data_IF_560820000562
#
_entry.id   IF_560820000562
#
_cell.length_a   1.000
_cell.length_b   1.000
_cell.length_c   1.000
_cell.angle_alpha   90.00
_cell.angle_beta   90.00
_cell.angle_gamma   90.00
#
_symmetry.space_group_name_H-M   'P 1'
#
loop_
_entity.id
_entity.type
_entity.pdbx_description
1 polymer ?
#
# COMPACT_ATOMS: atom_id res chain seq x y z
N UNK A 1 28.29 -34.50 -33.53
CA UNK A 1 28.53 -35.62 -32.22
C UNK A 1 28.10 -34.06 -30.67
N UNK A 2 27.17 -34.00 -30.14
CA UNK A 2 27.15 -33.09 -29.31
C UNK A 2 26.32 -33.44 -27.99
N UNK A 3 27.10 -33.59 -26.85
CA UNK A 3 27.36 -34.79 -25.56
C UNK A 3 26.37 -33.46 -24.53
N UNK A 4 24.87 -34.34 -24.05
CA UNK A 4 24.47 -33.83 -23.45
C UNK A 4 25.17 -33.64 -22.15
N UNK A 5 24.72 -32.61 -21.60
CA UNK A 5 25.38 -32.36 -19.78
C UNK A 5 23.81 -32.59 -19.16
N UNK A 6 24.10 -33.82 -17.44
CA UNK A 6 22.78 -34.31 -17.10
C UNK A 6 22.49 -33.42 -16.56
N UNK A 7 21.15 -33.02 -16.26
CA UNK A 7 20.37 -32.03 -15.56
C UNK A 7 20.58 -32.46 -13.62
N UNK A 8 21.01 -31.15 -13.13
CA UNK A 8 21.39 -31.34 -11.83
C UNK A 8 19.73 -31.63 -11.35
N UNK A 9 19.94 -32.77 -10.14
CA UNK A 9 18.30 -32.83 -9.12
C UNK A 9 18.33 -31.86 -8.73
N UNK A 10 17.37 -31.38 -8.60
CA UNK A 10 16.74 -30.65 -6.96
C UNK A 10 17.18 -30.84 -5.97
N UNK A 11 17.13 -30.03 -5.29
CA UNK A 11 16.95 -30.22 -3.41
C UNK A 11 16.15 -30.72 -3.30
N UNK A 12 15.15 -31.24 -3.42
CA UNK A 12 14.08 -32.22 -2.66
C UNK A 12 14.83 -33.81 -3.61
N UNK A 13 15.33 -33.81 -4.46
CA UNK A 13 15.46 -34.96 -4.66
C UNK A 13 17.06 -35.22 -3.89
N UNK A 14 17.82 -34.76 -3.99
CA UNK A 14 19.25 -34.59 -3.19
C UNK A 14 19.23 -35.15 -2.00
N UNK A 15 18.08 -34.46 -1.05
CA UNK A 15 17.72 -34.79 0.44
C UNK A 15 16.54 -36.07 0.31
N UNK A 16 16.12 -36.20 -0.84
CA UNK A 16 15.39 -37.73 -0.66
C UNK A 16 16.09 -38.92 -0.93
N UNK A 17 17.28 -38.64 -1.69
CA UNK A 17 18.65 -39.65 -1.82
C UNK A 17 19.07 -39.94 -0.53
N UNK A 18 19.82 -38.60 -0.21
CA UNK A 18 20.51 -38.86 1.74
C UNK A 18 19.84 -39.28 2.50
N UNK A 19 18.51 -39.15 2.18
CA UNK A 19 17.49 -39.95 3.42
C UNK A 19 17.35 -41.19 3.20
N UNK A 20 17.43 -41.83 1.88
CA UNK A 20 17.07 -42.93 1.81
C UNK A 20 18.37 -43.79 1.86
N UNK A 21 19.43 -43.38 2.02
CA UNK A 21 20.62 -43.37 2.67
C UNK A 21 20.99 -44.00 4.12
N UNK A 22 20.34 -43.20 4.75
CA UNK A 22 20.05 -43.56 6.10
C UNK A 22 19.30 -44.07 7.10
N UNK A 23 18.43 -44.84 6.78
CA UNK A 23 17.34 -45.73 7.12
C UNK A 23 17.58 -47.32 6.94
N UNK A 24 17.73 -47.89 8.44
CA UNK A 24 17.34 -49.35 8.66
C UNK A 24 16.27 -49.91 8.22
N UNK A 25 15.73 -51.04 7.89
CA UNK A 25 14.91 -52.08 7.33
C UNK A 25 13.74 -51.35 7.48
N UNK A 26 12.54 -51.19 6.27
CA UNK A 26 11.78 -51.39 5.67
C UNK A 26 10.08 -51.25 6.67
N UNK A 27 10.00 -51.94 7.98
CA UNK A 27 8.89 -52.32 8.40
C UNK A 27 8.35 -50.74 9.33
N UNK A 28 9.50 -49.79 9.86
CA UNK A 28 8.73 -48.94 10.76
C UNK A 28 8.97 -47.52 9.87
N UNK A 29 9.12 -47.82 8.35
CA UNK A 29 9.26 -46.83 7.46
C UNK A 29 7.45 -46.29 7.11
N UNK A 30 6.61 -46.89 7.07
CA UNK A 30 5.08 -46.76 6.83
C UNK A 30 4.61 -45.64 7.74
N UNK A 31 4.97 -45.90 8.91
CA UNK A 31 4.58 -44.94 10.13
C UNK A 31 5.21 -43.92 10.66
N UNK A 32 6.36 -43.81 10.16
CA UNK A 32 7.08 -42.29 10.17
C UNK A 32 6.75 -41.42 9.23
N UNK A 33 6.21 -41.87 7.99
CA UNK A 33 6.69 -41.17 6.44
C UNK A 33 5.27 -40.21 6.44
N UNK A 34 3.94 -40.62 6.97
CA UNK A 34 2.58 -40.01 7.05
C UNK A 34 2.86 -38.48 7.87
N UNK A 35 3.36 -38.66 9.21
CA UNK A 35 3.37 -37.50 10.37
C UNK A 35 4.56 -36.93 9.47
N UNK A 36 6.01 -36.74 8.92
CA UNK A 36 6.98 -36.02 8.88
C UNK A 36 6.36 -35.39 7.23
N UNK A 37 5.61 -36.08 6.21
CA UNK A 37 4.39 -35.34 5.18
C UNK A 37 3.63 -34.92 5.49
N UNK A 38 2.90 -34.91 6.37
CA UNK A 38 1.55 -33.89 7.05
C UNK A 38 2.02 -32.85 8.04
N UNK A 39 3.11 -33.08 8.79
CA UNK A 39 4.27 -31.81 9.29
C UNK A 39 4.32 -30.96 8.00
N UNK A 40 5.00 -31.32 7.29
CA UNK A 40 5.92 -30.79 5.91
C UNK A 40 4.74 -29.87 5.28
N UNK A 41 3.56 -30.82 4.71
CA UNK A 41 2.46 -30.45 4.50
C UNK A 41 1.58 -29.08 5.58
N UNK A 42 1.35 -29.25 6.75
CA UNK A 42 0.82 -28.04 7.37
C UNK A 42 2.15 -26.48 7.21
N UNK A 43 3.63 -27.04 7.67
CA UNK A 43 4.22 -26.19 7.83
C UNK A 43 4.62 -25.03 6.44
N UNK A 44 4.64 -26.10 5.32
CA UNK A 44 4.62 -25.34 3.57
C UNK A 44 4.14 -25.28 3.11
N UNK A 45 2.50 -26.27 3.12
CA UNK A 45 1.84 -25.82 2.52
C UNK A 45 0.11 -24.93 3.08
N UNK A 46 0.67 -23.80 3.86
CA UNK A 46 0.13 -22.19 4.08
C UNK A 46 0.58 -21.95 3.33
N UNK A 47 -0.27 -22.13 1.92
CA UNK A 47 -0.64 -21.21 0.69
C UNK A 47 -1.34 -20.69 0.71
N UNK A 48 -0.93 -19.27 1.04
CA UNK A 48 -1.57 -18.12 1.27
C UNK A 48 -3.03 -18.08 0.54
N UNK A 49 -4.07 -18.24 1.47
CA UNK A 49 -5.85 -19.01 1.06
C UNK A 49 -5.96 -18.00 -0.29
N UNK A 50 -6.56 -18.93 -1.24
CA UNK A 50 -7.02 -18.43 -2.78
C UNK A 50 -7.24 -16.63 -2.66
N UNK A 51 -7.79 -16.42 -1.45
CA UNK A 51 -8.48 -15.01 -1.67
C UNK A 51 -7.22 -14.09 -1.21
N UNK A 52 -6.61 -14.48 -0.26
CA UNK A 52 -4.79 -13.81 -0.15
C UNK A 52 -4.11 -13.82 -1.30
N UNK A 53 -4.23 -14.86 -2.03
CA UNK A 53 -3.42 -15.27 -3.30
C UNK A 53 -3.59 -14.04 -4.71
N UNK A 54 -5.52 -14.10 -4.61
CA UNK A 54 -5.79 -13.23 -5.39
C UNK A 54 -5.85 -11.70 -4.86
N UNK A 55 -6.04 -11.46 -3.98
CA UNK A 55 -5.74 -10.07 -3.22
C UNK A 55 -3.96 -9.82 -3.78
N UNK A 56 -2.88 -10.64 -3.68
CA UNK A 56 -1.84 -9.95 -3.91
C UNK A 56 -1.78 -10.15 -5.53
N UNK A 57 -2.46 -11.03 -6.34
CA UNK A 57 -2.65 -11.02 -7.62
C UNK A 57 -2.78 -9.64 -8.42
N UNK A 58 -4.15 -9.06 -7.45
CA UNK A 58 -4.86 -7.65 -7.75
C UNK A 58 -3.94 -6.66 -7.08
N UNK A 59 -3.14 -6.91 -6.64
CA UNK A 59 -1.99 -5.39 -6.12
C UNK A 59 -0.39 -5.73 -6.53
N UNK A 60 -0.23 -6.52 -7.96
CA UNK A 60 0.93 -5.80 -8.80
C UNK A 60 0.19 -4.61 -8.68
N UNK A 61 1.41 -3.80 -8.44
CA UNK A 61 1.01 -2.29 -7.92
C UNK A 61 0.43 -1.43 -8.52
N UNK A 62 -0.70 -1.24 -8.27
CA UNK A 62 -1.79 0.17 -8.77
C UNK A 62 -1.14 0.81 -9.71
N UNK A 63 -1.27 0.86 -10.89
CA UNK A 63 -0.35 2.26 -11.67
C UNK A 63 -1.58 3.56 -11.71
N UNK A 64 -0.53 4.68 -11.27
CA UNK A 64 -1.07 5.85 -11.60
C UNK A 64 -0.90 6.15 -13.05
N UNK A 65 -1.96 6.67 -14.33
CA UNK A 65 -1.58 6.74 -15.26
C UNK A 65 -0.96 7.86 -15.87
N UNK A 66 -1.45 9.13 -14.90
CA UNK A 66 -1.03 10.52 -15.47
C UNK A 66 0.11 11.19 -13.78
N UNK A 67 0.28 12.45 -13.47
CA UNK A 67 0.80 12.94 -12.39
C UNK A 67 -0.47 13.94 -11.75
N UNK A 68 -0.37 14.09 -10.40
CA UNK A 68 -1.57 14.46 -10.10
C UNK A 68 -1.26 15.72 -9.23
N UNK A 69 -2.11 16.66 -9.11
CA UNK A 69 -1.69 17.77 -9.15
C UNK A 69 -2.74 18.49 -8.27
N UNK A 70 -2.46 19.22 -7.40
CA UNK A 70 -3.58 20.38 -6.88
C UNK A 70 -3.14 22.06 -7.30
N UNK A 71 -4.74 22.31 -7.59
CA UNK A 71 -4.94 23.26 -8.60
C UNK A 71 -4.97 24.38 -7.32
N UNK A 72 -3.56 25.16 -7.05
CA UNK A 72 -3.62 26.49 -6.22
C UNK A 72 -3.80 27.75 -7.22
N UNK A 73 -4.20 29.13 -6.91
CA UNK A 73 -4.27 30.20 -7.54
C UNK A 73 -3.62 30.32 -8.53
N UNK A 74 -2.35 30.67 -8.58
CA UNK A 74 -1.20 30.86 -8.97
C UNK A 74 -0.28 29.80 -9.31
N UNK A 75 -0.70 28.97 -9.43
CA UNK A 75 0.30 27.84 -9.52
C UNK A 75 -0.08 26.12 -9.30
N UNK A 76 0.43 25.19 -9.82
CA UNK A 76 -0.21 23.68 -9.53
C UNK A 76 0.79 23.14 -8.96
N UNK A 77 0.56 22.13 -7.93
CA UNK A 77 1.38 22.16 -7.16
C UNK A 77 1.13 20.22 -6.93
N UNK A 78 2.24 19.57 -7.01
CA UNK A 78 2.66 18.29 -7.31
C UNK A 78 2.19 17.33 -6.21
N UNK A 79 1.10 16.30 -6.49
CA UNK A 79 0.78 15.63 -5.13
C UNK A 79 1.59 14.42 -5.41
N UNK A 80 1.00 13.48 -6.41
CA UNK A 80 1.57 12.33 -6.91
C UNK A 80 2.06 12.00 -8.14
N UNK A 81 3.50 11.37 -8.13
CA UNK A 81 3.87 10.99 -10.00
C UNK A 81 2.68 10.04 -10.14
N UNK A 82 3.32 10.04 -11.64
CA UNK A 82 2.47 8.44 -12.40
C UNK A 82 3.25 7.33 -11.69
N UNK A 83 2.78 6.09 -12.15
CA UNK A 83 3.76 5.01 -11.94
C UNK A 83 3.07 4.31 -10.74
N UNK A 84 3.82 3.29 -9.83
CA UNK A 84 3.09 2.93 -8.88
C UNK A 84 2.88 3.32 -7.93
N UNK A 85 1.19 3.30 -7.36
CA UNK A 85 0.50 4.09 -5.99
C UNK A 85 0.89 2.99 -4.84
N UNK A 86 1.78 3.84 -3.82
CA UNK A 86 2.24 3.80 -3.06
C UNK A 86 0.74 4.75 -1.85
N UNK A 87 -0.02 3.64 -1.56
CA UNK A 87 -1.18 4.10 -0.42
C UNK A 87 -0.67 4.66 1.41
N UNK A 88 0.52 4.29 1.39
CA UNK A 88 1.47 4.56 2.38
C UNK A 88 2.47 5.88 2.46
N UNK A 89 2.28 6.51 1.33
CA UNK A 89 2.75 7.67 0.72
C UNK A 89 1.66 8.87 1.44
N UNK A 90 2.03 10.16 1.66
CA UNK A 90 1.64 11.54 1.43
C UNK A 90 1.78 12.25 1.68
N UNK A 91 1.36 13.93 0.96
CA UNK A 91 2.26 15.01 0.95
C UNK A 91 1.20 16.01 1.62
N UNK A 92 2.11 16.59 2.40
CA UNK A 92 1.38 17.81 3.39
C UNK A 92 1.82 18.88 3.60
N UNK A 93 0.84 19.66 3.51
CA UNK A 93 0.81 21.23 3.10
C UNK A 93 0.20 22.06 3.83
N UNK A 94 1.11 22.99 4.55
CA UNK A 94 1.26 23.85 5.97
C UNK A 94 0.51 25.05 5.61
N UNK A 95 0.05 25.84 6.73
CA UNK A 95 -0.72 27.09 6.42
C UNK A 95 -1.89 27.24 5.74
N UNK A 96 -2.78 26.32 5.53
CA UNK A 96 -4.15 26.36 4.93
C UNK A 96 -4.73 27.20 5.60
N UNK A 97 -5.75 28.20 4.87
CA UNK A 97 -6.75 29.26 5.45
C UNK A 97 -7.89 28.40 6.20
N UNK A 98 -8.41 28.86 7.35
CA UNK A 98 -9.49 28.23 8.64
C UNK A 98 -10.77 28.60 7.35
N UNK A 99 -10.37 29.30 6.43
CA UNK A 99 -12.10 29.64 4.90
C UNK A 99 -11.73 28.57 3.53
N UNK A 100 -10.64 27.89 3.87
CA UNK A 100 -10.41 26.83 3.04
C UNK A 100 -11.42 26.07 2.74
N UNK A 101 -12.57 26.09 1.77
CA UNK A 101 -13.47 25.59 2.07
C UNK A 101 -13.74 24.13 0.82
N UNK A 102 -12.70 24.56 -0.19
CA UNK A 102 -12.34 23.41 -1.90
C UNK A 102 -11.20 23.28 -2.15
N UNK A 103 -11.03 22.16 -2.28
CA UNK A 103 -9.78 21.52 -3.07
C UNK A 103 -9.91 21.42 -4.33
N UNK A 104 -9.15 21.85 -5.74
CA UNK A 104 -9.33 21.41 -6.69
C UNK A 104 -7.98 20.55 -7.73
N UNK A 105 -8.50 19.44 -7.77
CA UNK A 105 -7.74 18.55 -8.33
C UNK A 105 -7.24 18.23 -9.26
N UNK A 106 -6.14 18.38 -10.01
CA UNK A 106 -5.95 18.34 -11.50
C UNK A 106 -5.15 16.90 -12.21
N UNK A 107 -4.99 16.96 -13.10
CA UNK A 107 -4.05 15.76 -13.89
C UNK A 107 -3.60 16.29 -14.95
N UNK A 108 -1.96 15.64 -14.92
CA UNK A 108 -1.18 15.59 -15.99
C UNK A 108 -0.82 14.50 -16.97
N UNK A 109 -1.53 14.48 -17.98
CA UNK A 109 -1.70 13.15 -19.15
C UNK A 109 -0.02 13.14 -19.28
N UNK A 110 0.98 12.36 -20.02
CA UNK A 110 1.69 12.31 -20.30
C UNK A 110 2.38 12.76 -21.35
N UNK A 111 1.98 12.70 -22.89
CA UNK A 111 1.59 13.38 -23.61
C UNK A 111 1.31 15.10 -23.91
N UNK A 112 0.33 15.53 -22.59
CA UNK A 112 0.23 16.61 -22.23
C UNK A 112 1.12 17.47 -21.86
N UNK A 113 2.41 17.12 -20.73
CA UNK A 113 2.88 17.93 -20.33
C UNK A 113 4.14 18.70 -20.64
N UNK A 114 4.06 18.81 -21.87
CA UNK A 114 4.99 19.82 -22.50
C UNK A 114 4.35 20.75 -22.59
N UNK A 115 2.63 20.93 -23.01
CA UNK A 115 1.98 22.18 -23.27
C UNK A 115 1.61 22.20 -21.75
N UNK A 116 1.62 21.89 -20.71
CA UNK A 116 0.86 21.96 -19.59
C UNK A 116 -0.42 21.92 -19.56
N UNK A 117 -0.75 21.33 -20.59
CA UNK A 117 -2.22 20.83 -20.22
C UNK A 117 -3.12 20.10 -19.49
N UNK A 118 -3.40 20.82 -18.37
CA UNK A 118 -3.82 20.51 -17.20
C UNK A 118 -5.57 20.14 -17.52
N UNK A 119 -6.28 18.58 -16.87
CA UNK A 119 -7.20 18.13 -16.78
C UNK A 119 -7.72 18.12 -15.92
N UNK A 120 -9.45 18.14 -15.24
CA UNK A 120 -9.88 18.01 -14.42
C UNK A 120 -9.58 16.30 -13.61
N UNK A 121 -9.27 16.11 -12.46
CA UNK A 121 -9.13 14.72 -11.87
C UNK A 121 -10.22 14.52 -11.05
N UNK A 122 -10.75 15.91 -10.26
CA UNK A 122 -11.82 15.59 -9.31
C UNK A 122 -11.65 17.26 -8.13
N UNK A 123 -12.67 17.24 -7.15
CA UNK A 123 -12.68 18.36 -5.85
C UNK A 123 -13.31 17.69 -4.84
N UNK A 124 -12.61 18.45 -3.87
CA UNK A 124 -12.47 17.91 -2.44
C UNK A 124 -13.37 19.10 -1.42
N UNK A 125 -14.83 18.86 -1.62
CA UNK A 125 -15.69 19.71 -0.84
C UNK A 125 -15.69 19.90 1.06
N UNK A 126 -14.70 20.74 1.57
CA UNK A 126 -14.25 20.48 2.64
C UNK A 126 -15.64 21.15 3.78
N UNK A 127 -16.38 21.64 2.74
CA UNK A 127 -17.54 22.68 4.15
C UNK A 127 -18.16 21.59 4.67
N UNK A 128 -18.55 20.31 3.27
CA UNK A 128 -19.88 19.38 3.83
C UNK A 128 -19.36 18.77 5.01
N UNK A 129 -18.11 18.66 6.06
CA UNK A 129 -17.62 17.83 7.45
C UNK A 129 -17.25 16.71 6.88
N UNK A 130 -15.97 16.48 6.93
CA UNK A 130 -15.27 15.10 6.68
C UNK A 130 -15.64 14.49 7.55
N UNK A 131 -15.29 13.24 7.38
CA UNK A 131 -15.61 11.62 8.60
C UNK A 131 -14.29 11.89 9.17
N UNK A 132 -14.92 11.21 10.53
CA UNK A 132 -13.78 11.22 11.36
C UNK A 132 -12.66 10.09 11.05
N UNK A 133 -11.85 9.67 11.64
CA UNK A 133 -10.61 8.68 11.35
C UNK A 133 -11.24 7.58 11.84
N UNK A 134 -10.95 6.64 11.01
CA UNK A 134 -11.72 5.06 11.88
C UNK A 134 -10.89 4.85 12.77
N UNK A 135 -11.12 4.67 13.96
CA UNK A 135 -10.25 3.81 15.56
C UNK A 135 -9.91 2.48 14.55
N UNK A 136 -8.30 2.15 14.66
CA UNK A 136 -7.87 1.17 14.00
C UNK A 136 -8.45 0.30 15.25
N UNK A 137 -8.60 0.50 16.41
CA UNK A 137 -8.62 -0.55 17.76
C UNK A 137 -10.07 -1.20 17.55
N UNK A 138 -10.91 -0.34 16.68
CA UNK A 138 -12.35 -1.08 16.38
C UNK A 138 -12.28 -2.01 15.23
N UNK A 139 -11.20 -2.32 14.46
CA UNK A 139 -11.20 -3.20 13.61
C UNK A 139 -10.70 -4.41 13.43
N UNK A 140 -11.31 -5.16 14.41
CA UNK A 140 -11.61 -6.58 15.11
C UNK A 140 -10.64 -7.82 13.75
N UNK A 141 -11.31 -7.47 12.78
CA UNK A 141 -11.19 -8.77 12.01
C UNK A 141 -9.33 -8.36 11.15
N UNK A 142 -9.17 -7.26 11.50
CA UNK A 142 -7.81 -6.86 11.21
C UNK A 142 -6.59 -7.54 12.04
N UNK A 143 -6.87 -7.04 13.44
CA UNK A 143 -6.39 -7.44 14.63
C UNK A 143 -6.08 -9.29 14.49
N UNK A 144 -7.34 -9.68 14.34
CA UNK A 144 -7.46 -11.28 13.73
C UNK A 144 -6.11 -11.57 12.88
N UNK A 145 -6.68 -10.70 12.28
CA UNK A 145 -5.37 -11.40 11.10
C UNK A 145 -3.98 -11.43 11.09
N UNK A 146 -3.67 -10.01 11.80
CA UNK A 146 -2.21 -9.19 12.38
C UNK A 146 -1.86 -10.43 13.30
N UNK A 147 -2.55 -11.14 13.96
CA UNK A 147 -2.34 -11.77 15.18
C UNK A 147 -1.76 -13.50 14.72
N UNK A 148 -3.24 -13.60 13.48
CA UNK A 148 -3.00 -15.14 13.09
C UNK A 148 -1.78 -15.38 12.26
N UNK A 149 -1.26 -14.49 11.09
CA UNK A 149 -0.67 -14.04 10.45
C UNK A 149 1.00 -13.95 11.01
N UNK A 150 0.97 -13.00 11.84
CA UNK A 150 2.06 -12.59 12.11
C UNK A 150 2.53 -12.74 13.84
N UNK A 151 1.50 -13.34 14.35
CA UNK A 151 1.71 -13.57 15.83
C UNK A 151 1.57 -12.01 16.64
N UNK A 152 1.48 -10.98 16.02
CA UNK A 152 1.61 -10.19 16.63
C UNK A 152 0.30 -9.69 17.44
N UNK A 153 0.45 -9.01 19.14
CA UNK A 153 -0.31 -8.57 19.63
C UNK A 153 -0.96 -7.10 19.38
N UNK A 154 0.00 -6.67 18.90
CA UNK A 154 -0.05 -4.67 18.24
C UNK A 154 0.01 -4.71 16.67
N UNK A 155 -0.56 -3.40 16.69
CA UNK A 155 -0.35 -2.63 15.40
C UNK A 155 1.30 -2.38 15.75
N UNK A 156 2.09 -2.13 14.50
CA UNK A 156 3.54 -1.18 14.57
C UNK A 156 3.38 0.41 14.30
N UNK A 157 3.53 1.09 15.56
CA UNK A 157 3.34 2.83 15.12
C UNK A 157 4.08 2.91 13.46
N UNK A 158 3.35 3.77 13.09
CA UNK A 158 3.61 4.33 12.01
C UNK A 158 4.82 5.43 11.95
N UNK A 159 5.43 5.79 12.42
CA UNK A 159 6.50 6.50 13.45
C UNK A 159 7.42 5.89 12.50
N UNK A 160 7.54 4.70 13.30
CA UNK A 160 9.01 3.83 13.11
C UNK A 160 9.28 3.67 11.64
N UNK A 161 8.51 4.07 10.83
CA UNK A 161 8.16 3.27 9.48
C UNK A 161 8.35 4.32 8.56
N UNK A 162 7.75 5.44 8.83
CA UNK A 162 8.00 7.31 8.22
C UNK A 162 8.81 7.29 7.80
N UNK A 163 9.30 8.06 7.02
CA UNK A 163 10.41 9.05 6.24
C UNK A 163 10.11 10.40 5.73
N UNK A 164 10.41 11.43 6.25
CA UNK A 164 9.87 12.92 5.91
C UNK A 164 10.96 13.16 4.82
N UNK A 165 10.14 14.02 3.57
CA UNK A 165 11.48 14.51 2.58
C UNK A 165 11.14 15.88 2.67
N UNK A 166 11.83 16.57 2.64
CA UNK A 166 11.21 18.23 2.38
C UNK A 166 11.34 18.05 1.06
N UNK A 167 10.11 19.15 0.46
CA UNK A 167 9.93 19.29 -0.76
C UNK A 167 10.22 20.55 -1.65
N UNK A 168 11.03 20.28 -2.68
CA UNK A 168 11.19 22.12 -2.90
C UNK A 168 10.05 22.96 -3.50
N UNK A 169 9.83 23.80 -2.30
CA UNK A 169 8.74 24.74 -3.09
C UNK A 169 9.17 26.22 -3.43
N UNK A 170 8.50 26.79 -4.24
CA UNK A 170 9.30 28.40 -4.49
C UNK A 170 9.49 29.07 -3.34
N UNK A 171 9.73 30.14 -3.62
CA UNK A 171 10.18 31.26 -2.81
C UNK A 171 8.51 31.83 -2.20
N UNK A 172 8.55 32.15 -1.06
CA UNK A 172 7.24 32.87 -0.51
C UNK A 172 5.67 31.36 -0.65
N UNK A 173 5.90 30.62 -0.69
CA UNK A 173 5.04 28.98 -0.75
C UNK A 173 5.25 28.80 0.83
N UNK A 174 4.10 28.13 1.08
CA UNK A 174 4.12 27.50 2.34
C UNK A 174 4.87 26.03 2.48
N UNK A 175 5.93 25.94 3.13
CA UNK A 175 6.55 24.53 3.24
C UNK A 175 5.56 23.18 3.20
N UNK A 176 6.06 22.36 2.44
CA UNK A 176 5.44 21.27 1.73
C UNK A 176 6.50 19.62 1.99
N UNK A 177 5.56 18.81 2.46
CA UNK A 177 6.28 17.51 2.71
C UNK A 177 6.27 16.26 2.64
N UNK A 178 6.57 15.59 1.83
CA UNK A 178 6.65 13.97 1.08
C UNK A 178 6.70 13.28 2.32
N UNK A 179 5.78 12.64 3.03
CA UNK A 179 6.27 11.47 3.67
C UNK A 179 6.11 10.23 3.32
N UNK A 180 6.70 9.11 3.56
CA UNK A 180 7.09 7.83 2.88
C UNK A 180 6.98 6.95 3.52
N UNK A 181 6.39 5.69 3.22
CA UNK A 181 6.96 4.30 4.38
C UNK A 181 8.70 3.96 3.57
N UNK A 182 9.40 3.24 4.14
CA UNK A 182 10.41 2.49 4.20
C UNK A 182 9.48 1.49 2.96
N UNK A 183 10.44 1.03 1.94
CA UNK A 183 10.04 -0.02 0.70
C UNK A 183 9.80 -1.23 1.52
N UNK A 184 8.91 -2.33 0.55
CA UNK A 184 8.66 -3.99 0.81
C UNK A 184 9.86 -4.18 0.69
N UNK A 185 10.35 -5.56 1.98
CA UNK A 185 11.39 -6.03 1.33
C UNK A 185 12.83 -5.98 2.34
N UNK A 186 12.55 -5.03 3.43
CA UNK A 186 13.16 -4.65 4.56
C UNK A 186 13.39 -5.84 5.51
N UNK A 187 14.85 -6.21 5.58
CA UNK A 187 15.26 -7.47 6.29
C UNK A 187 15.72 -6.94 7.44
N UNK A 188 15.30 -5.77 7.92
CA UNK A 188 15.30 -5.26 9.57
C UNK A 188 14.31 -6.44 10.28
N UNK A 189 14.74 -6.72 11.48
CA UNK A 189 13.87 -7.73 12.34
C UNK A 189 13.34 -7.10 13.16
N UNK A 190 11.75 -6.64 13.14
CA UNK A 190 10.81 -5.92 13.38
C UNK A 190 10.79 -6.87 15.16
N UNK A 191 10.02 -8.22 14.89
CA UNK A 191 9.99 -8.62 16.46
C UNK A 191 10.21 -10.22 15.95
N UNK A 192 11.08 -10.89 17.53
CA UNK A 192 11.03 -11.65 17.72
C UNK A 192 9.52 -12.51 18.41
N UNK A 193 9.02 -13.68 17.62
CA UNK A 193 7.96 -14.18 18.44
C UNK A 193 7.81 -16.05 18.76
N UNK A 194 8.13 -16.36 19.92
CA UNK A 194 9.29 -17.64 20.17
C UNK A 194 10.45 -17.64 19.43
N UNK A 195 10.68 -18.45 18.29
CA UNK A 195 11.63 -18.82 17.77
C UNK A 195 11.37 -17.98 16.35
N UNK A 196 10.17 -17.25 16.01
CA UNK A 196 10.54 -16.77 14.46
C UNK A 196 10.97 -15.12 14.86
N UNK A 197 11.36 -14.92 13.78
CA UNK A 197 11.67 -13.43 13.54
C UNK A 197 10.51 -13.30 12.31
N UNK A 198 10.17 -12.00 12.78
CA UNK A 198 9.11 -11.41 11.74
C UNK A 198 9.82 -9.87 11.14
N UNK A 199 9.90 -10.00 10.10
CA UNK A 199 10.51 -8.61 9.43
C UNK A 199 9.36 -7.35 9.08
N UNK A 200 10.26 -6.46 9.23
CA UNK A 200 9.14 -5.09 8.79
C UNK A 200 8.96 -5.38 7.69
N UNK A 201 9.33 -5.80 6.33
CA UNK A 201 8.45 -6.24 5.12
C UNK A 201 7.33 -6.99 5.39
N UNK A 202 7.53 -7.81 6.16
CA UNK A 202 6.50 -9.04 5.88
C UNK A 202 4.73 -8.03 7.10
N UNK A 203 5.71 -7.34 7.89
CA UNK A 203 4.30 -6.42 8.41
C UNK A 203 4.01 -5.18 7.35
N UNK A 204 5.08 -4.72 7.04
CA UNK A 204 4.20 -3.56 5.77
C UNK A 204 3.41 -4.21 4.75
N UNK A 205 3.70 -5.00 4.48
CA UNK A 205 2.96 -5.94 3.24
C UNK A 205 1.76 -6.33 4.02
N UNK A 206 1.37 -7.26 5.37
CA UNK A 206 0.04 -7.37 6.11
C UNK A 206 -0.51 -6.31 5.83
N UNK A 207 0.00 -5.13 6.38
CA UNK A 207 -0.51 -3.84 6.71
C UNK A 207 -1.46 -3.42 4.90
N UNK A 208 -0.44 -3.31 4.33
CA UNK A 208 -0.99 -2.98 2.80
C UNK A 208 -2.42 -4.11 2.03
N UNK A 209 -2.02 -5.29 3.04
CA UNK A 209 -3.27 -6.31 2.32
C UNK A 209 -4.33 -6.14 3.22
N UNK A 210 -4.22 -5.73 4.52
CA UNK A 210 -5.23 -6.05 4.95
C UNK A 210 -5.79 -4.69 5.51
N UNK A 211 -5.48 -3.41 5.48
CA UNK A 211 -6.17 -2.51 5.80
C UNK A 211 -6.88 -1.55 4.52
N UNK A 212 -8.01 -1.26 4.79
CA UNK A 212 -8.78 -0.42 3.93
C UNK A 212 -8.24 0.79 3.66
N UNK A 213 -8.29 1.75 2.55
CA UNK A 213 -7.92 3.05 2.58
C UNK A 213 -8.22 4.23 3.62
N UNK A 214 -9.17 4.04 4.17
CA UNK A 214 -9.29 5.02 5.17
C UNK A 214 -9.26 4.29 6.74
N UNK A 215 -8.60 2.79 6.86
CA UNK A 215 -7.76 2.64 7.92
C UNK A 215 -6.40 2.98 7.89
N UNK A 216 -5.75 2.59 6.55
CA UNK A 216 -4.60 2.97 6.16
C UNK A 216 -4.05 4.44 6.35
N UNK A 217 -4.87 5.21 6.23
CA UNK A 217 -4.70 6.73 6.23
C UNK A 217 -5.03 7.03 8.01
N UNK A 218 -6.00 6.47 8.73
CA UNK A 218 -5.72 6.42 9.81
C UNK A 218 -4.44 6.06 10.77
N UNK A 219 -4.11 4.95 10.29
CA UNK A 219 -2.33 4.44 11.11
C UNK A 219 -1.81 5.34 10.46
N UNK A 220 -1.72 6.19 9.27
CA UNK A 220 -0.52 6.79 8.99
C UNK A 220 -0.40 7.95 9.93
N UNK A 221 -1.93 8.56 10.16
CA UNK A 221 -1.96 9.74 10.83
C UNK A 221 -1.69 9.34 12.38
N UNK A 222 -1.48 8.47 13.07
CA UNK A 222 -0.97 7.50 14.13
C UNK A 222 0.26 8.85 14.10
N UNK A 223 0.94 8.48 13.31
CA UNK A 223 2.74 9.28 13.26
C UNK A 223 2.41 11.01 13.36
N UNK A 224 1.48 11.57 12.94
CA UNK A 224 1.55 12.79 13.21
C UNK A 224 0.14 13.51 14.76
N UNK A 225 0.44 12.56 15.41
CA UNK A 225 -0.58 12.65 16.69
C UNK A 225 -0.22 14.37 17.31
N UNK A 226 1.02 14.98 17.36
CA UNK A 226 0.79 16.22 18.13
C UNK A 226 0.08 16.92 17.37
N UNK A 227 -0.74 18.00 18.74
CA UNK A 227 -1.48 18.62 18.59
C UNK A 227 -0.83 20.34 17.81
N UNK A 228 -1.60 20.30 16.78
CA UNK A 228 -1.28 21.62 16.02
C UNK A 228 -1.29 23.32 16.84
N UNK A 229 -0.66 23.78 16.33
CA UNK A 229 0.05 25.28 17.23
C UNK A 229 -1.55 25.75 16.94
N UNK A 230 -2.07 26.75 17.80
CA UNK A 230 -3.01 27.73 17.93
C UNK A 230 -2.81 28.66 16.09
N UNK A 231 -4.64 28.92 15.54
CA UNK A 231 -4.27 28.96 14.01
C UNK A 231 -3.83 28.00 13.14
N UNK A 232 -3.03 27.28 13.30
CA UNK A 232 -2.84 26.42 12.24
C UNK A 232 -3.59 25.29 11.85
N UNK A 233 -3.41 25.53 10.45
CA UNK A 233 -4.24 24.22 9.80
C UNK A 233 -2.97 23.18 8.71
N UNK A 234 -3.00 21.96 8.74
CA UNK A 234 -2.24 20.93 7.81
C UNK A 234 -3.64 19.84 7.18
N UNK A 235 -2.82 20.21 5.76
CA UNK A 235 -3.81 19.15 4.86
C UNK A 235 -2.45 17.98 4.66
N UNK A 236 -3.13 16.73 4.26
CA UNK A 236 -2.22 15.57 4.30
C UNK A 236 -3.01 15.01 2.88
N UNK A 237 -2.53 14.63 2.09
CA UNK A 237 -3.50 14.24 0.67
C UNK A 237 -2.61 12.70 0.86
N UNK A 238 -3.46 11.74 0.20
CA UNK A 238 -2.85 10.05 0.21
C UNK A 238 -3.52 10.09 -0.91
N UNK A 239 -3.38 8.93 -1.59
CA UNK A 239 -3.70 8.37 -2.89
C UNK A 239 -3.80 6.94 -2.38
N UNK A 240 -5.28 6.30 -2.63
CA UNK A 240 -5.73 4.76 -2.13
C UNK A 240 -5.18 4.05 -3.49
N UNK A 241 -4.81 2.53 -3.27
CA UNK A 241 -4.36 2.08 -4.52
C UNK A 241 -5.54 1.75 -5.12
N UNK A 242 -6.50 2.45 -5.05
CA UNK A 242 -7.73 2.23 -5.81
C UNK A 242 -7.57 3.43 -6.73
N UNK A 243 -6.87 4.46 -6.73
CA UNK A 243 -6.70 5.95 -7.10
C UNK A 243 -7.57 6.62 -6.63
N UNK A 244 -8.15 6.37 -5.60
CA UNK A 244 -8.79 7.20 -5.31
C UNK A 244 -7.99 8.53 -4.09
N UNK A 245 -7.96 9.49 -4.07
CA UNK A 245 -7.91 10.47 -3.27
C UNK A 245 -8.23 11.08 -2.25
N UNK A 246 -7.64 10.93 -1.25
CA UNK A 246 -8.02 10.97 0.55
C UNK A 246 -7.18 12.17 1.01
N UNK A 247 -8.35 13.25 1.71
CA UNK A 247 -7.36 14.68 2.36
C UNK A 247 -7.18 14.59 3.45
N UNK A 248 -6.87 14.32 4.56
CA UNK A 248 -7.16 14.73 6.22
C UNK A 248 -6.86 16.12 6.15
N UNK A 249 -7.82 16.84 6.69
CA UNK A 249 -7.34 18.14 7.48
C UNK A 249 -7.39 17.88 8.98
N UNK A 250 -6.34 18.41 9.76
CA UNK A 250 -5.59 18.58 10.73
C UNK A 250 -5.81 20.15 11.05
N UNK A 251 -6.68 20.72 12.03
CA UNK A 251 -7.30 21.77 12.46
C UNK A 251 -6.95 21.74 13.88
N UNK A 252 -6.14 22.72 14.19
CA UNK A 252 -5.82 22.74 15.73
C UNK A 252 -6.74 22.57 17.06
N UNK A 253 -7.93 22.97 16.54
CA UNK A 253 -9.52 23.34 17.37
C UNK A 253 -9.88 21.85 17.37
N UNK A 254 -10.48 21.61 15.85
CA UNK A 254 -11.46 20.40 15.81
C UNK A 254 -10.90 19.42 15.77
N UNK A 255 -9.59 19.05 14.82
CA UNK A 255 -8.86 18.10 14.89
C UNK A 255 -8.57 17.30 13.93
N UNK A 256 -8.40 16.08 13.82
CA UNK A 256 -8.64 15.28 12.16
C UNK A 256 -10.12 15.13 11.74
N UNK A 257 -10.18 15.23 10.20
CA UNK A 257 -11.05 15.02 9.51
C UNK A 257 -10.50 14.96 8.24
N UNK A 258 -11.28 13.44 7.87
CA UNK A 258 -11.12 12.69 6.86
C UNK A 258 -12.09 13.28 5.74
N UNK A 259 -11.76 13.80 4.52
CA UNK A 259 -12.50 13.81 2.89
C UNK A 259 -11.99 12.95 2.19
N UNK A 260 -12.60 12.89 1.14
CA UNK A 260 -12.73 11.78 0.24
C UNK A 260 -12.92 12.88 -1.52
N UNK A 261 -11.97 12.62 -2.24
CA UNK A 261 -12.21 13.70 -3.74
C UNK A 261 -13.39 12.74 -4.21
N UNK A 262 -14.07 14.08 -4.76
CA UNK A 262 -15.26 13.55 -5.79
C UNK A 262 -14.26 13.12 -7.24
N UNK A 263 -14.20 12.17 -7.77
CA UNK A 263 -13.31 11.77 -9.01
C UNK A 263 -13.97 11.86 -10.16
N UNK A 264 -13.70 12.84 -11.17
CA UNK A 264 -14.45 12.69 -12.55
C UNK A 264 -14.43 11.34 -13.01
N UNK A 265 -15.23 11.17 -14.06
CA UNK A 265 -15.71 10.08 -14.55
C UNK A 265 -14.67 9.38 -15.55
N UNK A 266 -14.22 10.24 -16.20
CA UNK A 266 -12.85 10.39 -16.51
C UNK A 266 -11.60 9.49 -16.09
N UNK A 267 -11.45 10.18 -15.22
CA UNK A 267 -10.03 10.00 -14.39
C UNK A 267 -10.05 8.56 -13.70
N UNK A 268 -11.54 8.55 -13.30
CA UNK A 268 -11.60 6.94 -12.84
C UNK A 268 -11.50 5.74 -13.65
N UNK A 269 -12.20 6.15 -14.73
CA UNK A 269 -11.51 5.05 -16.13
C UNK A 269 -10.56 4.91 -16.35
N UNK A 270 -9.85 6.09 -16.55
CA UNK A 270 -8.79 5.77 -16.51
C UNK A 270 -8.03 5.22 -15.55
N UNK A 271 -7.97 5.35 -14.60
CA UNK A 271 -7.02 4.75 -13.22
C UNK A 271 -7.86 3.00 -13.29
N UNK A 272 -9.00 2.54 -13.62
CA UNK A 272 -9.35 1.55 -13.66
C UNK A 272 -8.90 0.78 -14.97
N UNK A 273 -8.19 1.42 -15.81
CA UNK A 273 -7.52 0.77 -16.97
C UNK A 273 -5.92 0.61 -17.44
N UNK A 274 -5.71 1.32 -16.13
CA UNK A 274 -4.23 1.35 -15.70
C UNK A 274 -3.57 0.54 -14.71
N UNK A 275 -3.88 -0.71 -15.13
CA UNK A 275 -3.67 -1.58 -13.88
C UNK A 275 -2.94 -3.11 -14.65
N UNK A 276 -2.40 -3.89 -13.62
CA UNK A 276 -2.44 -5.47 -14.37
C UNK A 276 -3.31 -5.96 -15.14
N UNK A 277 -4.46 -5.33 -14.88
CA UNK A 277 -5.72 -5.65 -15.80
C UNK A 277 -5.92 -5.55 -17.16
N UNK A 278 -4.63 -4.68 -17.44
CA UNK A 278 -4.68 -4.12 -19.44
C UNK A 278 -4.82 -5.89 -20.07
N UNK A 279 -4.86 -6.71 -19.84
CA UNK A 279 -4.79 -7.85 -20.16
C UNK A 279 -5.87 -8.67 -19.98
N UNK A 280 -7.23 -8.09 -19.68
CA UNK A 280 -8.49 -8.68 -19.37
C UNK A 280 -9.30 -7.77 -20.37
N UNK A 281 -9.22 -7.28 -21.46
CA UNK A 281 -9.33 -6.69 -22.44
C UNK A 281 -8.65 -6.63 -24.24
N UNK A 282 -8.85 -8.50 -23.64
CA UNK A 282 -8.83 -8.62 -25.31
C UNK A 282 -9.76 -7.83 -26.37
N UNK A 283 -9.59 -7.61 -27.14
CA UNK A 283 -10.72 -6.97 -27.85
C UNK A 283 -11.23 -8.58 -28.02
N UNK A 284 -12.97 -8.27 -28.08
CA UNK A 284 -13.84 -9.02 -28.63
C UNK A 284 -13.34 -8.78 -30.06
N UNK A 285 -13.01 -9.67 -31.01
CA UNK A 285 -12.84 -9.66 -32.50
C UNK A 285 -14.17 -9.78 -32.97
N UNK A 286 -14.65 -9.06 -33.14
CA UNK A 286 -15.86 -9.13 -34.18
C UNK A 286 -15.73 -10.46 -35.37
N UNK A 287 -16.30 -11.84 -34.78
CA UNK A 287 -17.12 -12.36 -35.57
C UNK A 287 -17.26 -11.78 -36.50
N UNK A 288 -16.48 -11.86 -37.96
CA UNK A 288 -17.18 -11.64 -39.05
C UNK A 288 -17.23 -13.10 -40.10
#
# INVERSE_FOLDING_TARGET
MSEQRPSDPSLLERLAALWRRAAPSNADFAGCVAPARDFLGAVFQRSPRPEVRARRRRREASQLPFDLYLALAARSQPLHRRGPIDPFSCFERRGVSATHDVEFLTRLDPGDRLAERYRPFGVVRLYRGGNPLPRLADATGFWATLREDLGLERVPDARDFLRAQPEDVPRGASPAYRYRLARSGSARVFARIGRRRVFTGEVLDALRTHLSPAQAVSWLEEAFAEPLRPGEIRHRYYLAADGRLLLVRHHWRKGKRLYRAETSAEAQRLCASSGPFRRLRAPLRRAA
#
